data_IF_688840307791
#
_entry.id   IF_688840307791
#
_cell.length_a   1.000
_cell.length_b   1.000
_cell.length_c   1.000
_cell.angle_alpha   90.00
_cell.angle_beta   90.00
_cell.angle_gamma   90.00
#
_symmetry.space_group_name_H-M   'P 1'
#
loop_
_entity.id
_entity.type
_entity.pdbx_description
1 polymer ?
#
# COMPACT_ATOMS: atom_id res chain seq x y z
N UNK A 1 -5.80 8.87 1.23
CA UNK A 1 -4.56 8.20 1.97
C UNK A 1 -3.84 8.92 1.51
N UNK A 2 -2.77 8.81 2.42
CA UNK A 2 -1.34 9.31 1.96
C UNK A 2 -0.57 10.26 2.63
N UNK A 3 -0.94 11.22 4.03
CA UNK A 3 0.15 12.03 4.49
C UNK A 3 1.25 11.78 5.45
N UNK A 4 1.34 9.97 5.28
CA UNK A 4 2.56 9.66 6.64
C UNK A 4 3.08 8.63 5.48
N UNK A 5 4.48 8.97 6.06
CA UNK A 5 5.61 8.06 4.86
C UNK A 5 5.49 6.66 5.66
N UNK A 6 6.14 5.72 4.84
CA UNK A 6 6.52 4.31 5.76
C UNK A 6 7.52 4.52 6.48
N UNK A 7 8.41 3.57 6.49
CA UNK A 7 9.72 3.72 7.23
C UNK A 7 10.51 4.16 6.54
N UNK A 8 10.77 3.95 4.84
CA UNK A 8 11.63 4.38 4.05
C UNK A 8 11.29 6.62 4.35
N UNK A 9 10.49 6.70 4.81
CA UNK A 9 10.37 8.34 4.77
C UNK A 9 9.81 9.47 3.29
N UNK A 10 9.89 8.17 2.99
CA UNK A 10 8.94 8.72 1.47
C UNK A 10 7.68 9.35 1.80
N UNK A 11 7.37 10.21 0.85
CA UNK A 11 5.92 10.71 1.18
C UNK A 11 5.21 10.53 -0.22
N UNK A 12 4.05 10.87 -0.57
CA UNK A 12 3.09 10.46 -1.90
C UNK A 12 3.73 11.93 -2.53
N UNK A 13 4.26 12.87 -1.97
CA UNK A 13 4.60 14.48 -2.62
C UNK A 13 5.85 13.95 -3.59
N UNK A 14 6.76 13.23 -2.56
CA UNK A 14 8.34 12.79 -3.03
C UNK A 14 7.99 12.47 -4.44
N UNK A 15 7.27 11.64 -4.62
CA UNK A 15 6.73 10.75 -5.91
C UNK A 15 5.89 11.67 -6.88
N UNK A 16 5.13 12.43 -6.78
CA UNK A 16 4.98 13.38 -7.12
C UNK A 16 6.10 14.33 -7.59
N UNK A 17 6.87 14.77 -6.89
CA UNK A 17 8.19 15.69 -7.30
C UNK A 17 8.79 14.86 -8.12
N UNK A 18 9.37 13.48 -8.14
CA UNK A 18 10.57 12.61 -8.73
C UNK A 18 9.75 12.19 -10.34
N UNK A 19 8.53 12.29 -10.59
CA UNK A 19 7.79 12.12 -11.62
C UNK A 19 6.87 10.97 -11.36
N UNK A 20 5.42 10.49 -11.48
CA UNK A 20 4.98 9.62 -11.72
C UNK A 20 5.07 8.33 -12.61
N UNK A 21 5.42 8.80 -13.71
CA UNK A 21 5.66 7.51 -14.64
C UNK A 21 7.37 7.09 -14.71
N UNK A 22 7.74 8.08 -14.39
CA UNK A 22 9.18 7.45 -13.77
C UNK A 22 9.11 6.45 -13.00
N UNK A 23 8.67 6.51 -12.03
CA UNK A 23 8.40 6.32 -10.60
C UNK A 23 7.76 4.16 -11.20
N UNK A 24 6.42 4.25 -11.60
CA UNK A 24 5.90 3.31 -11.99
C UNK A 24 6.68 2.64 -13.07
N UNK A 25 7.35 2.90 -14.09
CA UNK A 25 8.34 2.34 -14.71
C UNK A 25 9.63 1.43 -14.28
N UNK A 26 10.36 2.15 -13.03
CA UNK A 26 11.62 1.58 -12.15
C UNK A 26 10.83 0.62 -11.98
N UNK A 27 9.72 0.82 -10.81
CA UNK A 27 8.87 -0.09 -10.19
C UNK A 27 8.53 -1.35 -10.85
N UNK A 28 7.70 -1.02 -12.39
CA UNK A 28 7.32 -2.59 -13.06
C UNK A 28 8.88 -3.04 -13.44
N UNK A 29 9.99 -2.62 -13.41
CA UNK A 29 11.10 -3.38 -13.72
C UNK A 29 11.85 -4.02 -13.04
N UNK A 30 11.77 -3.05 -11.91
CA UNK A 30 12.17 -4.24 -10.38
C UNK A 30 11.46 -5.43 -10.13
N UNK A 31 9.90 -5.38 -10.12
CA UNK A 31 9.24 -6.41 -10.30
C UNK A 31 9.39 -7.36 -11.32
N UNK A 32 9.41 -7.01 -12.61
CA UNK A 32 9.93 -7.90 -13.59
C UNK A 32 11.15 -8.58 -13.48
N UNK A 33 12.19 -7.93 -13.05
CA UNK A 33 13.28 -8.57 -12.33
C UNK A 33 13.53 -9.41 -11.23
N UNK A 34 12.74 -9.64 -10.51
CA UNK A 34 12.16 -10.30 -9.35
C UNK A 34 13.47 -9.66 -7.96
N UNK A 35 13.67 -8.15 -8.72
CA UNK A 35 14.86 -7.33 -7.74
C UNK A 35 14.24 -6.92 -6.35
N UNK A 36 12.90 -6.78 -6.00
CA UNK A 36 11.97 -6.61 -5.36
C UNK A 36 12.53 -7.40 -4.07
N UNK A 37 12.49 -6.36 -2.83
CA UNK A 37 12.19 -7.00 -1.33
C UNK A 37 11.36 -5.92 -0.77
N UNK A 38 10.55 -7.06 -0.06
CA UNK A 38 10.36 -6.30 1.22
C UNK A 38 10.59 -5.49 2.49
N UNK A 39 10.51 -4.39 2.83
CA UNK A 39 10.48 -3.75 4.00
C UNK A 39 9.62 -3.90 5.22
N UNK A 40 9.84 -3.82 6.52
CA UNK A 40 9.54 -3.66 7.07
C UNK A 40 7.80 -2.39 7.33
N UNK A 41 6.91 -2.88 7.68
CA UNK A 41 6.14 -2.05 7.65
C UNK A 41 6.11 -0.80 9.16
N UNK A 42 5.88 0.74 8.80
CA UNK A 42 6.20 1.68 10.23
C UNK A 42 4.75 1.28 10.99
N UNK A 43 5.37 0.98 12.24
CA UNK A 43 4.43 0.75 13.55
C UNK A 43 3.81 2.03 13.86
N UNK A 44 2.55 2.48 14.17
CA UNK A 44 2.01 3.78 14.54
C UNK A 44 0.93 3.56 15.36
N UNK A 45 0.78 3.91 16.74
CA UNK A 45 -0.09 4.02 17.59
C UNK A 45 -1.37 4.93 17.56
N UNK A 46 -2.26 4.89 17.23
CA UNK A 46 -3.59 5.78 17.39
C UNK A 46 -4.27 5.49 18.76
N UNK A 47 -4.71 5.81 19.27
CA UNK A 47 -5.23 6.63 20.27
C UNK A 47 -7.06 6.09 20.29
N UNK A 48 -7.37 4.76 20.78
CA UNK A 48 -9.14 4.15 20.32
C UNK A 48 -10.05 4.81 21.71
N UNK A 49 -11.15 4.87 21.27
CA UNK A 49 -12.00 5.46 22.48
C UNK A 49 -12.37 5.12 23.65
N UNK A 50 -11.85 4.13 23.75
CA UNK A 50 -11.73 3.26 25.06
C UNK A 50 -10.35 3.75 25.80
N UNK A 51 -9.47 4.34 25.73
CA UNK A 51 -8.30 4.55 25.58
C UNK A 51 -6.98 3.83 25.40
N UNK A 52 -7.46 2.39 24.97
CA UNK A 52 -5.99 1.31 23.96
C UNK A 52 -5.63 2.27 23.68
N UNK A 53 -4.72 1.53 22.81
CA UNK A 53 -4.21 2.25 21.72
C UNK A 53 -3.84 1.08 20.34
N UNK A 54 -4.62 1.51 19.40
CA UNK A 54 -4.67 0.58 17.90
C UNK A 54 -3.59 1.20 17.57
N UNK A 55 -2.45 -0.31 16.96
CA UNK A 55 -1.49 -0.28 16.14
C UNK A 55 -1.70 -0.28 14.65
N UNK A 56 -1.41 0.81 13.83
CA UNK A 56 -1.51 0.50 12.12
C UNK A 56 0.03 0.26 11.94
N UNK A 57 -0.10 -0.66 10.66
CA UNK A 57 0.90 -0.85 9.79
C UNK A 57 1.15 -0.05 8.71
N UNK A 58 1.85 0.98 8.77
CA UNK A 58 1.96 1.85 7.52
C UNK A 58 3.18 1.66 6.61
N UNK A 59 2.78 0.96 5.18
CA UNK A 59 3.74 0.35 3.91
C UNK A 59 4.27 1.59 3.36
N UNK A 60 5.13 1.61 3.05
CA UNK A 60 6.15 2.18 2.40
C UNK A 60 5.38 2.63 0.70
N UNK A 61 5.21 3.83 0.04
CA UNK A 61 4.17 4.77 -0.57
C UNK A 61 4.71 3.33 -1.81
N UNK A 62 5.72 3.00 -2.18
CA UNK A 62 5.73 2.20 -3.47
C UNK A 62 4.99 0.12 -3.51
N UNK A 63 4.80 0.19 -1.91
CA UNK A 63 3.54 -1.02 -1.18
C UNK A 63 2.57 -0.63 -1.58
N UNK A 64 2.25 0.58 -1.40
CA UNK A 64 0.61 0.90 -1.33
C UNK A 64 -0.08 0.92 -2.80
N UNK A 65 1.53 1.11 -3.95
CA UNK A 65 1.02 1.50 -5.00
C UNK A 65 0.77 -0.08 -5.90
N UNK A 66 1.67 -1.35 -5.86
CA UNK A 66 1.68 -2.50 -5.90
C UNK A 66 0.20 -2.62 -5.29
N UNK A 67 -0.03 -3.17 -4.35
CA UNK A 67 -0.96 -3.81 -3.65
C UNK A 67 -1.99 -3.34 -3.83
N UNK A 68 -2.18 -1.84 -4.33
CA UNK A 68 -3.84 -1.28 -5.19
C UNK A 68 -3.52 -1.75 -6.24
N UNK A 69 -2.62 -1.90 -6.89
CA UNK A 69 -2.77 -2.38 -8.26
C UNK A 69 -3.14 -4.01 -8.68
N UNK A 70 -2.64 -5.00 -7.70
CA UNK A 70 -3.10 -5.72 -7.53
C UNK A 70 -4.44 -6.05 -7.03
N UNK A 71 -4.91 -5.45 -5.91
CA UNK A 71 -6.09 -5.64 -5.56
C UNK A 71 -7.09 -5.04 -6.66
N UNK A 72 -7.02 -4.10 -7.87
CA UNK A 72 -8.14 -3.60 -9.01
C UNK A 72 -7.88 -4.73 -9.49
N UNK A 73 -7.04 -6.14 -9.76
CA UNK A 73 -6.59 -6.72 -10.99
C UNK A 73 -7.91 -8.06 -10.31
N UNK A 74 -7.54 -8.46 -9.09
CA UNK A 74 -7.98 -9.73 -8.30
C UNK A 74 -9.05 -9.77 -7.95
N UNK A 75 -9.83 -8.44 -7.12
CA UNK A 75 -11.00 -8.03 -7.21
C UNK A 75 -12.08 -8.81 -7.59
N UNK A 76 -12.17 -7.81 -8.95
CA UNK A 76 -13.36 -8.53 -9.82
C UNK A 76 -13.16 -10.46 -9.99
N UNK A 77 -12.07 -10.81 -9.84
CA UNK A 77 -12.25 -12.18 -10.21
C UNK A 77 -12.91 -12.89 -8.57
N UNK A 78 -12.46 -12.17 -7.24
CA UNK A 78 -12.90 -12.21 -6.01
C UNK A 78 -14.19 -12.50 -5.68
N UNK A 79 -15.03 -11.36 -6.88
CA UNK A 79 -16.13 -10.63 -5.79
C UNK A 79 -17.02 -11.64 -6.94
N UNK A 80 -16.79 -12.15 -8.35
CA UNK A 80 -17.52 -13.19 -8.92
C UNK A 80 -17.63 -14.65 -8.20
N UNK A 81 -16.90 -14.79 -7.58
CA UNK A 81 -17.09 -16.09 -7.08
C UNK A 81 -17.35 -16.18 -5.33
N UNK A 82 -17.42 -14.99 -4.77
CA UNK A 82 -17.88 -14.57 -2.99
C UNK A 82 -18.93 -14.73 -3.69
N UNK A 83 -20.20 -15.71 -2.70
CA UNK A 83 -21.83 -15.53 -3.10
C UNK A 83 -21.62 -14.41 -1.84
N UNK A 84 -22.07 -13.51 -2.45
CA UNK A 84 -22.23 -12.00 -1.25
C UNK A 84 -23.94 -12.35 -0.45
N UNK A 85 -23.59 -13.41 0.34
CA UNK A 85 -24.81 -13.76 1.48
C UNK A 85 -24.10 -12.95 3.01
N UNK A 86 -23.28 -11.45 3.21
CA UNK A 86 -23.12 -11.17 4.35
C UNK A 86 -24.23 -10.05 3.99
N UNK A 87 -25.16 -10.06 5.30
CA UNK A 87 -25.96 -8.84 5.40
C UNK A 87 -24.86 -7.93 6.31
N UNK A 88 -24.87 -6.69 5.49
CA UNK A 88 -24.30 -5.51 6.91
C UNK A 88 -25.02 -5.49 7.81
#
# INVERSE_FOLDING_TARGET
MGSTAGIDKVFIQDVLKYGENKFINELQIELQENKYRPLPVNRVYIPKKDGRKRPLGIPIVKYRAIQMATKIVIEPIFEADINVNIKM
#
